data_IF_070702976258
#
_entry.id   IF_070702976258
#
_cell.length_a   1.000
_cell.length_b   1.000
_cell.length_c   1.000
_cell.angle_alpha   90.00
_cell.angle_beta   90.00
_cell.angle_gamma   90.00
#
_symmetry.space_group_name_H-M   'P 1'
#
loop_
_entity.id
_entity.type
_entity.pdbx_description
1 polymer ?
#
# COMPACT_ATOMS: atom_id res chain seq x y z
N UNK A 1 -0.59 18.65 -13.62
CA UNK A 1 0.07 18.76 -12.80
C UNK A 1 -0.93 17.89 -11.55
N UNK A 2 -1.60 16.46 -12.26
CA UNK A 2 -2.15 15.89 -11.26
C UNK A 2 -2.05 15.88 -9.86
N UNK A 3 -2.76 15.78 -9.18
CA UNK A 3 -1.80 15.91 -7.62
C UNK A 3 -3.00 13.89 -7.08
N UNK A 4 -2.13 13.53 -6.84
CA UNK A 4 -2.09 11.89 -6.13
C UNK A 4 -3.33 12.33 -5.15
N UNK A 5 -4.42 12.09 -5.66
CA UNK A 5 -5.34 11.48 -4.61
C UNK A 5 -5.30 10.06 -3.76
N UNK A 6 -4.97 10.43 -2.55
CA UNK A 6 -5.03 9.84 -1.46
C UNK A 6 -6.22 9.48 -0.75
N UNK A 7 -6.92 7.98 -0.77
CA UNK A 7 -8.36 8.14 -0.02
C UNK A 7 -8.04 7.20 1.05
N UNK A 8 -7.86 7.75 2.43
CA UNK A 8 -7.90 7.09 4.27
C UNK A 8 -9.09 6.31 4.56
N UNK A 9 -8.70 5.28 4.89
CA UNK A 9 -9.31 4.50 5.42
C UNK A 9 -9.29 4.01 6.74
N UNK A 10 -9.14 4.88 7.75
CA UNK A 10 -8.32 4.23 8.76
C UNK A 10 -9.89 3.34 9.97
N UNK A 11 -9.52 2.38 10.47
CA UNK A 11 -10.89 2.35 11.35
C UNK A 11 -10.00 2.65 13.03
N UNK A 12 -11.49 3.14 13.36
CA UNK A 12 -11.49 4.05 14.64
C UNK A 12 -11.33 3.56 15.63
N UNK A 13 -9.64 3.19 15.88
CA UNK A 13 -9.68 3.54 17.09
C UNK A 13 -8.98 4.85 17.85
N UNK A 14 -9.63 5.25 18.86
CA UNK A 14 -9.04 6.36 19.70
C UNK A 14 -8.02 6.28 20.21
N UNK A 15 -6.95 7.50 20.14
CA UNK A 15 -5.57 7.49 20.87
C UNK A 15 -4.64 6.41 20.65
N UNK A 16 -4.21 5.68 19.77
CA UNK A 16 -3.64 5.47 19.19
C UNK A 16 -2.11 5.68 18.86
N UNK A 17 -0.50 5.51 18.98
CA UNK A 17 0.94 5.96 18.65
C UNK A 17 0.94 6.08 16.97
N UNK A 18 -0.42 5.49 16.35
CA UNK A 18 -0.18 5.51 14.72
C UNK A 18 0.07 6.08 14.14
N UNK A 19 -0.48 7.90 14.43
CA UNK A 19 -0.55 8.86 13.46
C UNK A 19 0.81 9.08 13.05
N UNK A 20 2.12 8.38 13.28
CA UNK A 20 3.85 8.42 12.76
C UNK A 20 3.91 7.67 12.03
N UNK A 21 3.09 6.50 11.79
CA UNK A 21 3.35 5.36 10.83
C UNK A 21 2.38 5.82 9.58
N UNK A 22 1.28 6.84 9.74
CA UNK A 22 0.14 6.80 8.92
C UNK A 22 1.12 8.21 8.04
N UNK A 23 1.54 9.11 8.65
CA UNK A 23 2.16 9.96 7.68
C UNK A 23 3.76 9.64 7.27
N UNK A 24 3.65 8.51 7.40
CA UNK A 24 5.23 8.15 6.52
C UNK A 24 4.59 7.22 5.33
N UNK A 25 3.44 6.38 5.68
CA UNK A 25 2.68 5.99 4.53
C UNK A 25 2.16 6.88 3.42
N UNK A 26 1.31 7.87 4.02
CA UNK A 26 1.65 8.81 3.01
C UNK A 26 2.78 9.46 2.85
N UNK A 27 3.59 10.00 3.07
CA UNK A 27 4.84 9.96 2.11
C UNK A 27 5.58 9.27 1.55
N UNK A 28 5.01 8.06 1.29
CA UNK A 28 6.09 6.85 1.14
C UNK A 28 5.36 6.98 -0.65
N UNK A 29 3.87 7.27 -0.49
CA UNK A 29 2.79 6.89 -1.47
C UNK A 29 2.84 8.45 -2.45
N UNK A 30 3.30 9.38 -1.55
CA UNK A 30 3.39 10.52 -2.61
C UNK A 30 4.35 10.83 -3.77
N UNK A 31 5.54 9.61 -3.77
CA UNK A 31 6.31 9.09 -4.42
C UNK A 31 5.80 8.37 -5.71
N UNK A 32 4.80 7.79 -5.77
CA UNK A 32 4.24 6.75 -6.46
C UNK A 32 2.88 7.03 -7.40
N UNK A 33 2.53 6.25 -8.45
CA UNK A 33 1.81 7.27 -9.12
C UNK A 33 0.04 7.06 -8.56
N UNK A 34 -0.68 7.67 -8.25
CA UNK A 34 -1.62 7.39 -8.03
C UNK A 34 -3.38 7.70 -8.50
N UNK A 35 -4.73 7.42 -8.15
CA UNK A 35 -4.47 7.75 -6.78
C UNK A 35 -4.80 6.47 -6.10
N UNK A 36 -4.54 6.45 -4.74
CA UNK A 36 -4.37 5.11 -3.55
C UNK A 36 -5.42 5.45 -2.70
N UNK A 37 -5.39 4.05 -2.04
CA UNK A 37 -7.01 3.73 -1.33
C UNK A 37 -6.15 3.17 -0.09
N UNK A 38 -5.68 3.47 1.00
CA UNK A 38 -5.12 2.67 2.19
C UNK A 38 -6.01 2.07 3.25
N UNK A 39 -5.74 1.07 3.87
CA UNK A 39 -6.38 0.78 5.31
C UNK A 39 -5.31 0.01 6.07
N UNK A 40 -5.30 0.18 6.97
CA UNK A 40 -4.25 0.22 8.08
C UNK A 40 -4.21 -0.52 9.35
N UNK A 41 -4.17 -1.41 10.03
CA UNK A 41 -4.32 -2.43 11.34
C UNK A 41 -3.37 -2.63 11.90
N UNK A 42 -3.07 -2.42 13.39
CA UNK A 42 -2.21 -2.72 14.16
C UNK A 42 -2.73 -3.74 14.96
N UNK A 43 -1.51 -4.67 15.73
CA UNK A 43 -1.52 -5.69 16.41
C UNK A 43 -1.28 -5.19 17.49
N UNK A 44 -1.81 -5.34 18.73
CA UNK A 44 -1.34 -5.33 20.20
C UNK A 44 -0.28 -5.87 20.77
N UNK A 45 -0.28 -7.11 19.95
CA UNK A 45 0.38 -8.18 21.21
C UNK A 45 2.19 -8.19 21.03
N UNK A 46 2.66 -7.18 19.75
CA UNK A 46 3.77 -7.23 19.05
C UNK A 46 4.11 -6.37 18.57
N UNK A 47 3.26 -5.41 18.56
CA UNK A 47 3.63 -3.91 17.61
C UNK A 47 3.83 -3.99 16.01
N UNK A 48 3.24 -4.78 15.98
CA UNK A 48 3.13 -4.94 14.17
C UNK A 48 1.77 -4.33 13.38
N UNK A 49 2.30 -4.11 12.43
CA UNK A 49 1.03 -3.44 11.22
C UNK A 49 1.06 -4.12 9.93
N UNK A 50 -0.19 -4.15 9.67
CA UNK A 50 -0.83 -4.29 7.94
C UNK A 50 -1.13 -3.05 7.63
N UNK A 51 0.08 -3.02 6.19
CA UNK A 51 -0.51 -1.73 5.60
C UNK A 51 -1.51 -2.60 4.09
N UNK A 52 -2.47 -2.47 3.64
CA UNK A 52 -3.47 -2.73 2.62
C UNK A 52 -3.37 -1.34 1.46
N UNK A 53 -2.99 -1.48 0.47
CA UNK A 53 -2.72 -0.40 -0.56
C UNK A 53 -3.80 -0.94 -1.57
N UNK A 54 -4.87 -0.23 -2.09
CA UNK A 54 -5.24 -0.58 -3.33
C UNK A 54 -5.17 0.58 -4.34
N UNK A 55 -5.63 0.66 -5.56
CA UNK A 55 -6.24 1.39 -6.61
C UNK A 55 -6.76 0.92 -7.73
N UNK A 56 -7.53 1.92 -8.32
CA UNK A 56 -8.50 1.25 -9.37
C UNK A 56 -8.36 0.54 -10.36
N UNK A 57 -7.39 0.33 -10.87
CA UNK A 57 -6.74 -0.24 -11.78
C UNK A 57 -6.60 -2.39 -11.26
N UNK A 58 -7.03 -2.40 -10.07
CA UNK A 58 -7.08 -3.52 -9.93
C UNK A 58 -5.54 -4.47 -9.13
N UNK A 59 -5.00 -3.22 -8.99
CA UNK A 59 -3.52 -3.43 -8.19
C UNK A 59 -3.85 -3.36 -6.83
N UNK A 60 -4.15 -4.33 -5.64
CA UNK A 60 -3.71 -4.55 -4.12
C UNK A 60 -2.58 -4.80 -3.69
N UNK A 61 -2.09 -4.58 -2.80
CA UNK A 61 -0.72 -4.75 -2.14
C UNK A 61 -1.06 -4.62 -0.48
N UNK A 62 -0.64 -5.98 0.16
CA UNK A 62 -0.82 -6.29 1.39
C UNK A 62 1.02 -5.97 2.01
N UNK A 63 1.23 -5.49 2.85
CA UNK A 63 2.31 -5.28 3.63
C UNK A 63 2.20 -5.72 5.43
N UNK A 64 2.92 -6.76 5.57
CA UNK A 64 3.30 -6.97 7.23
C UNK A 64 4.36 -6.25 7.48
N UNK A 65 4.03 -5.18 8.17
CA UNK A 65 5.14 -3.96 9.07
C UNK A 65 5.65 -4.96 10.04
N UNK A 66 6.89 -5.46 10.18
CA UNK A 66 6.57 -5.79 11.67
C UNK A 66 8.14 -5.49 12.04
N UNK A 67 8.16 -4.23 12.62
CA UNK A 67 9.31 -3.37 13.55
C UNK A 67 9.88 -2.43 12.94
N UNK A 68 10.54 -1.58 13.21
CA UNK A 68 10.44 -0.08 12.98
C UNK A 68 11.00 0.16 11.83
N UNK A 69 12.18 -0.98 11.00
CA UNK A 69 12.84 -0.87 10.01
C UNK A 69 11.70 -0.58 8.70
N UNK A 70 11.03 -1.95 9.14
CA UNK A 70 10.36 -2.12 8.23
C UNK A 70 9.26 -0.70 8.22
N UNK A 71 8.50 -0.27 9.29
CA UNK A 71 7.78 0.95 9.49
C UNK A 71 7.90 2.09 8.61
N UNK A 72 9.31 2.51 8.44
CA UNK A 72 9.77 3.67 7.43
C UNK A 72 9.60 3.75 6.07
N UNK A 73 9.34 4.87 5.54
CA UNK A 73 8.28 5.77 4.13
C UNK A 73 9.27 5.19 3.37
N UNK A 74 10.44 5.07 3.24
CA UNK A 74 11.38 4.21 2.48
C UNK A 74 11.22 2.94 2.02
N UNK A 75 11.45 1.86 3.12
CA UNK A 75 11.05 0.86 3.03
C UNK A 75 9.31 0.36 2.51
N UNK A 76 8.58 1.40 2.79
CA UNK A 76 7.31 1.10 2.87
C UNK A 76 7.03 1.32 0.72
N UNK A 77 7.85 2.34 0.55
CA UNK A 77 7.52 3.09 -1.29
C UNK A 77 8.66 1.58 -1.43
N UNK A 78 9.77 1.40 -1.25
CA UNK A 78 10.39 0.65 -2.15
C UNK A 78 9.49 -1.09 -2.26
N UNK A 79 8.93 -1.48 -1.28
CA UNK A 79 7.91 -2.44 -1.23
C UNK A 79 6.56 -2.18 -2.13
N UNK A 80 6.30 -1.35 -2.04
CA UNK A 80 5.06 -1.18 -2.74
C UNK A 80 5.29 -0.86 -4.48
N UNK A 81 6.51 0.03 -4.54
CA UNK A 81 6.85 0.15 -6.35
C UNK A 81 7.60 -1.12 -6.39
N UNK A 82 8.02 -2.19 -6.22
CA UNK A 82 8.67 -3.27 -6.56
C UNK A 82 6.96 -4.11 -6.92
N UNK A 83 6.44 -3.98 -5.83
CA UNK A 83 4.52 -4.75 -6.05
C UNK A 83 4.34 -3.99 -7.30
N UNK A 84 3.61 -2.97 -7.36
CA UNK A 84 3.21 -2.31 -8.59
C UNK A 84 3.95 -2.27 -9.98
N UNK A 85 5.56 -2.52 -9.77
CA UNK A 85 6.11 -2.41 -11.11
C UNK A 85 5.67 -4.01 -11.74
N UNK A 86 5.77 -4.90 -10.68
CA UNK A 86 5.53 -6.47 -11.14
C UNK A 86 4.21 -6.24 -11.45
N UNK A 87 2.96 -5.57 -11.11
CA UNK A 87 1.70 -5.54 -11.65
C UNK A 87 1.79 -5.13 -12.70
N UNK A 88 2.48 -3.97 -13.16
CA UNK A 88 2.00 -3.64 -14.24
C UNK A 88 2.94 -4.16 -15.57
N UNK A 89 4.36 -5.18 -15.20
CA UNK A 89 4.39 -6.18 -16.00
C UNK A 89 3.83 -7.50 -16.18
N UNK A 90 2.69 -7.67 -15.45
CA UNK A 90 2.22 -8.60 -15.00
C UNK A 90 0.78 -8.63 -16.04
N UNK A 91 0.27 -7.14 -15.92
CA UNK A 91 -1.33 -6.48 -16.55
C UNK A 91 -0.56 -6.35 -17.97
N UNK A 92 0.81 -6.13 -18.56
CA UNK A 92 1.37 -5.87 -19.82
C UNK A 92 1.32 -7.36 -20.50
N UNK A 93 1.22 -8.62 -19.68
CA UNK A 93 1.15 -9.78 -20.64
C UNK A 93 -0.44 -9.57 -20.84
N UNK A 94 -0.42 -9.64 -22.32
CA UNK A 94 -2.01 -10.62 -22.67
C UNK A 94 -2.50 -11.66 -22.16
N UNK A 95 -3.53 -11.58 -21.40
CA UNK A 95 -4.09 -13.07 -21.34
C UNK A 95 -4.06 -13.72 -22.47
N UNK A 96 -3.80 -14.82 -21.93
CA UNK A 96 -4.12 -15.90 -23.25
C UNK A 96 -5.21 -15.71 -23.52
N UNK A 97 -5.95 -15.95 -24.31
CA UNK A 97 -7.30 -16.03 -24.89
C UNK A 97 -7.44 -17.55 -25.04
N UNK A 98 -8.11 -18.13 -23.46
CA UNK A 98 -8.68 -19.10 -23.07
C UNK A 98 -10.12 -19.27 -23.79
N UNK A 99 -10.12 -19.10 -25.25
CA UNK A 99 -10.75 -19.73 -26.16
C UNK A 99 -10.28 -20.42 -27.28
N UNK A 100 -10.46 -21.78 -26.84
CA UNK A 100 -10.47 -23.45 -27.25
C UNK A 100 -10.55 -23.91 -25.98
N UNK A 101 -11.66 -25.50 -26.48
CA UNK A 101 -12.68 -25.66 -27.41
C UNK A 101 -13.64 -26.11 -26.50
#
# INVERSE_FOLDING_TARGET
MTNPHITLVTPLVADSPDHSLFARVEQALESLPGPWKVGLAHGDAVDWFVLNVFRDDGFECTLLLDGPLQQTAVHIRDRLADALQRHIVGASRPRKDETRH
#
